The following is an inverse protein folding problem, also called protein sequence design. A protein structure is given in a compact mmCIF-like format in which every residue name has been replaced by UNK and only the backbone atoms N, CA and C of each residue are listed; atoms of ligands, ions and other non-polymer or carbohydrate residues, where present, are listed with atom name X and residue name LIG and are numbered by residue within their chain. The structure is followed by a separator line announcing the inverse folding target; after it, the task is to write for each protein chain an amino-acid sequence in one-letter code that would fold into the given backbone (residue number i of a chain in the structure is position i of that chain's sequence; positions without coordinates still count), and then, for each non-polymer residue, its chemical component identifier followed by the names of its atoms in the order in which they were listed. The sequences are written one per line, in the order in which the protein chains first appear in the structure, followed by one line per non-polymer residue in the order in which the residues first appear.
data_IF_725546439235
#
_entry.id   IF_725546439235
#
_cell.length_a   1.000
_cell.length_b   1.000
_cell.length_c   1.000
_cell.angle_alpha   90.00
_cell.angle_beta   90.00
_cell.angle_gamma   90.00
#
_symmetry.space_group_name_H-M   'P 1'
#
loop_
_entity.id
_entity.type
_entity.pdbx_description
1 polymer ?
#
# COMPACT_ATOMS: atom_id res chain seq x y z
N UNK A 1 -11.47 19.78 -1.72
CA UNK A 1 -11.83 18.69 -2.34
C UNK A 1 -10.80 18.26 -3.32
N UNK A 2 -10.55 18.21 -4.99
CA UNK A 2 -9.18 18.21 -5.58
C UNK A 2 -8.15 17.64 -5.27
N UNK A 3 -7.32 19.45 -4.17
CA UNK A 3 -5.98 19.51 -3.33
C UNK A 3 -5.80 18.60 -2.62
N UNK A 4 -6.79 17.83 -2.25
CA UNK A 4 -6.48 16.45 -0.93
C UNK A 4 -6.76 15.31 -1.69
N UNK A 5 -7.79 15.31 -2.14
CA UNK A 5 -8.31 13.80 -3.02
C UNK A 5 -6.77 13.43 -3.82
N UNK A 6 -6.35 14.03 -4.63
CA UNK A 6 -5.11 13.86 -5.53
C UNK A 6 -4.10 13.32 -5.30
N UNK A 7 -3.30 13.93 -4.22
CA UNK A 7 -2.01 13.05 -3.68
C UNK A 7 -2.17 12.17 -2.84
N UNK A 8 -3.20 12.24 -2.06
CA UNK A 8 -3.74 10.62 -1.38
C UNK A 8 -4.03 9.76 -2.48
N UNK A 9 -4.65 9.84 -3.49
CA UNK A 9 -5.12 9.11 -4.35
C UNK A 9 -3.82 8.25 -5.33
N UNK A 10 -2.88 9.44 -5.39
CA UNK A 10 -1.45 9.03 -5.81
C UNK A 10 -0.98 8.47 -4.92
N UNK A 11 -0.88 8.40 -3.82
CA UNK A 11 0.15 7.50 -2.44
C UNK A 11 -0.67 6.37 -2.73
N UNK A 12 -2.16 5.85 -2.60
CA UNK A 12 -2.60 4.96 -2.63
C UNK A 12 -2.72 4.34 -4.00
N UNK A 13 -2.39 4.93 -5.34
CA UNK A 13 -1.92 4.32 -6.43
C UNK A 13 -0.51 3.60 -6.33
N UNK A 14 0.96 4.39 -6.20
CA UNK A 14 2.17 4.08 -5.41
C UNK A 14 2.19 3.03 -5.10
N UNK A 15 1.28 2.72 -3.71
CA UNK A 15 1.33 1.75 -2.88
C UNK A 15 0.70 0.17 -4.13
N UNK A 16 -0.77 0.28 -4.80
CA UNK A 16 -0.91 -0.66 -5.43
C UNK A 16 -0.07 -1.06 -6.48
N UNK A 17 0.55 0.35 -7.47
CA UNK A 17 1.90 0.18 -8.44
C UNK A 17 3.18 -0.95 -7.70
N UNK A 18 3.52 -0.69 -6.10
CA UNK A 18 4.71 -1.45 -6.04
C UNK A 18 4.19 -3.39 -5.92
N UNK A 19 2.79 -3.63 -5.42
CA UNK A 19 2.23 -4.75 -5.78
C UNK A 19 2.44 -5.41 -6.94
N UNK A 20 1.49 -4.56 -8.36
CA UNK A 20 1.27 -4.94 -9.40
C UNK A 20 2.77 -4.83 -10.79
N UNK A 21 3.67 -4.47 -10.10
CA UNK A 21 4.89 -4.06 -10.82
C UNK A 21 5.39 -5.41 -11.36
N UNK A 22 5.15 -6.62 -9.92
CA UNK A 22 5.90 -7.84 -9.68
C UNK A 22 5.35 -8.78 -10.38
N UNK A 23 3.62 -8.42 -10.41
CA UNK A 23 3.08 -9.67 -10.94
C UNK A 23 3.23 -10.06 -12.73
N UNK A 24 3.87 -9.30 -13.44
CA UNK A 24 3.74 -10.12 -14.63
C UNK A 24 4.78 -10.99 -14.90
N UNK A 25 6.11 -10.33 -14.05
CA UNK A 25 7.53 -11.10 -14.35
C UNK A 25 7.97 -11.99 -13.12
N UNK A 26 6.97 -11.99 -12.31
CA UNK A 26 6.95 -13.18 -10.55
C UNK A 26 7.32 -14.44 -11.51
N UNK A 27 6.37 -15.01 -12.19
CA UNK A 27 6.52 -16.26 -12.49
C UNK A 27 8.14 -16.54 -13.13
N UNK A 28 8.65 -15.80 -13.81
CA UNK A 28 9.28 -15.69 -15.22
C UNK A 28 10.63 -16.02 -13.81
N UNK A 29 11.21 -14.87 -12.83
CA UNK A 29 11.91 -14.84 -12.41
C UNK A 29 12.14 -15.27 -10.65
N UNK A 30 11.12 -15.27 -9.96
CA UNK A 30 11.25 -15.94 -8.64
C UNK A 30 11.77 -17.60 -8.88
N UNK A 31 10.83 -18.37 -9.74
CA UNK A 31 11.63 -19.45 -9.65
C UNK A 31 13.01 -19.73 -10.12
N UNK A 32 14.00 -18.33 -10.29
CA UNK A 32 15.18 -18.91 -10.12
C UNK A 32 16.46 -18.67 -8.75
N UNK A 33 15.74 -18.27 -7.33
CA UNK A 33 15.48 -18.12 -6.29
C UNK A 33 16.37 -19.56 -5.76
N UNK A 34 16.91 -19.14 -4.53
CA UNK A 34 17.05 -20.32 -4.36
C UNK A 34 15.99 -20.69 -3.79
N UNK A 35 16.37 -22.15 -3.23
CA UNK A 35 14.63 -23.27 -2.32
C UNK A 35 13.59 -22.48 -3.36
N UNK A 36 13.61 -21.86 -4.53
CA UNK A 36 11.78 -22.35 -5.33
C UNK A 36 10.92 -23.21 -5.19
N UNK A 37 10.29 -22.84 -5.56
CA UNK A 37 9.00 -24.19 -6.30
C UNK A 37 7.95 -23.21 -6.37
N UNK A 38 7.01 -24.01 -7.22
CA UNK A 38 5.77 -23.39 -7.57
C UNK A 38 5.11 -23.07 -6.70
N UNK A 39 4.65 -23.64 -5.53
CA UNK A 39 4.11 -23.50 -4.53
C UNK A 39 4.14 -21.93 -3.84
N UNK A 40 5.62 -21.57 -3.38
CA UNK A 40 6.53 -20.66 -2.49
C UNK A 40 6.17 -19.59 -3.65
N UNK A 41 6.37 -19.86 -5.30
CA UNK A 41 6.18 -18.43 -5.98
C UNK A 41 5.25 -17.70 -6.06
N UNK A 42 3.60 -18.96 -5.88
CA UNK A 42 2.10 -18.70 -5.24
C UNK A 42 2.44 -17.95 -4.40
N UNK A 43 2.77 -18.58 -3.05
CA UNK A 43 2.53 -17.79 -1.80
C UNK A 43 3.58 -16.41 -1.53
N UNK A 44 4.46 -15.85 -2.74
CA UNK A 44 4.85 -15.13 -2.44
C UNK A 44 3.79 -13.67 -2.98
N UNK A 45 2.50 -14.08 -3.80
CA UNK A 45 1.45 -13.18 -3.36
C UNK A 45 0.59 -13.02 -2.61
N UNK A 46 0.33 -14.62 -2.41
CA UNK A 46 -0.82 -14.62 -1.19
C UNK A 46 -0.78 -14.29 0.19
N UNK A 47 1.04 -14.58 0.65
CA UNK A 47 1.91 -14.20 2.03
C UNK A 47 1.46 -12.70 2.06
N UNK A 48 1.82 -11.35 0.44
CA UNK A 48 1.13 -10.16 0.87
C UNK A 48 0.08 -9.94 1.44
N UNK A 49 -0.84 -10.49 -0.03
CA UNK A 49 -2.53 -10.09 0.10
C UNK A 49 -2.94 -10.83 1.28
N UNK A 50 -2.72 -11.61 2.48
CA UNK A 50 -3.48 -12.00 3.61
C UNK A 50 -2.69 -11.17 5.05
N UNK A 51 -1.25 -10.88 4.97
CA UNK A 51 -0.88 -10.06 5.89
C UNK A 51 -1.46 -8.30 5.60
N UNK A 52 -1.88 -8.06 4.12
CA UNK A 52 -2.49 -6.70 3.77
C UNK A 52 -4.02 -7.04 4.68
N UNK A 53 -4.91 -8.11 4.39
CA UNK A 53 -6.00 -8.12 4.69
C UNK A 53 -6.01 -8.44 6.32
N UNK A 54 -4.82 -8.75 6.74
CA UNK A 54 -4.83 -8.91 8.45
C UNK A 54 -4.81 -7.57 9.10
N UNK A 55 -3.75 -7.03 8.36
CA UNK A 55 -3.04 -5.69 9.31
C UNK A 55 -4.06 -4.28 9.14
N UNK A 56 -5.18 -4.07 7.75
CA UNK A 56 -5.69 -3.25 6.95
C UNK A 56 -6.74 -3.05 8.15
N UNK A 57 -7.20 -4.05 9.26
CA UNK A 57 -7.98 -3.22 10.09
C UNK A 57 -7.44 -2.80 11.58
N UNK A 58 -6.77 -3.02 11.88
CA UNK A 58 -5.62 -2.61 12.81
C UNK A 58 -4.98 -1.30 12.34
N UNK A 59 -4.33 -1.06 11.53
CA UNK A 59 -4.38 -0.02 10.84
C UNK A 59 -5.05 1.19 10.99
N UNK A 60 -6.36 0.76 10.57
CA UNK A 60 -7.44 1.60 10.47
C UNK A 60 -7.47 2.41 11.14
N UNK A 61 -7.52 1.62 13.01
CA UNK A 61 -8.36 1.84 14.06
C UNK A 61 -6.72 2.05 14.69
N UNK A 62 -5.88 1.97 14.48
CA UNK A 62 -4.63 2.84 15.38
C UNK A 62 -4.50 4.23 14.49
N UNK A 63 -4.63 4.39 13.13
CA UNK A 63 -4.53 5.82 12.87
C UNK A 63 -5.72 6.67 13.23
N UNK A 64 -6.92 6.54 13.78
CA UNK A 64 -7.77 7.12 14.50
C UNK A 64 -7.34 7.51 15.99
N UNK A 65 -6.41 6.34 16.45
CA UNK A 65 -5.95 7.44 18.16
C UNK A 65 -4.63 7.68 17.31
N UNK A 66 -3.43 7.76 16.63
CA UNK A 66 -2.27 8.00 16.70
C UNK A 66 -2.39 9.56 15.20
N UNK A 67 -3.16 9.62 14.81
CA UNK A 67 -3.29 10.43 14.09
C UNK A 67 -3.57 9.83 12.38
N UNK A 68 -3.98 10.12 11.21
CA UNK A 68 -4.24 9.82 10.12
C UNK A 68 -2.97 9.64 8.77
N UNK A 69 -2.14 10.96 9.39
CA UNK A 69 -1.01 11.41 8.23
C UNK A 69 0.37 10.38 9.07
N UNK A 70 0.21 10.12 10.11
CA UNK A 70 1.51 9.27 11.08
C UNK A 70 1.34 8.11 10.44
N UNK A 71 0.01 7.73 10.95
CA UNK A 71 -0.63 6.12 10.82
C UNK A 71 -0.10 5.75 9.36
N UNK A 72 -0.62 6.60 7.92
CA UNK A 72 0.24 6.57 6.96
C UNK A 72 1.33 6.46 6.70
N UNK A 73 2.22 7.20 7.26
CA UNK A 73 3.77 7.36 6.97
C UNK A 73 4.43 6.21 7.92
N UNK A 74 3.90 5.58 8.93
CA UNK A 74 4.31 4.12 9.42
C UNK A 74 4.09 2.88 8.29
N UNK A 75 2.62 3.00 8.09
CA UNK A 75 2.85 1.97 6.77
C UNK A 75 3.41 2.20 5.59
N UNK A 76 3.82 3.12 5.33
CA UNK A 76 4.79 3.96 3.94
C UNK A 76 6.18 3.10 4.34
N UNK A 77 6.75 3.16 5.51
CA UNK A 77 7.78 3.19 5.94
C UNK A 77 7.92 1.43 6.17
N UNK A 78 7.18 1.21 6.58
CA UNK A 78 6.70 -0.70 6.88
C UNK A 78 6.78 -1.34 5.10
N UNK A 79 6.65 -0.49 4.40
CA UNK A 79 6.50 -1.42 2.72
C UNK A 79 7.71 -0.78 2.58
N UNK A 80 8.35 0.43 3.05
CA UNK A 80 9.24 0.63 2.11
C UNK A 80 10.64 -0.35 2.69
N UNK A 81 10.47 -1.03 3.73
CA UNK A 81 11.47 -1.62 4.74
C UNK A 81 11.32 -3.26 3.81
N UNK A 82 9.68 -3.43 3.56
CA UNK A 82 9.56 -4.69 2.97
C UNK A 82 9.90 -4.90 1.65
N UNK A 83 10.27 -3.70 0.94
CA UNK A 83 10.80 -3.65 -0.49
C UNK A 83 12.48 -3.55 -0.81
N UNK A 84 12.84 -3.35 0.62
CA UNK A 84 14.39 -3.01 0.55
C UNK A 84 14.94 -4.99 1.12
N UNK A 85 13.69 -5.41 1.56
CA UNK A 85 14.28 -6.70 2.06
C UNK A 85 13.64 -8.01 1.00
N UNK A 86 13.04 -7.22 -0.64
CA UNK A 86 12.47 -8.18 -1.42
C UNK A 86 13.69 -7.80 -2.69
N UNK A 87 14.34 -6.92 -2.54
CA UNK A 87 15.29 -6.13 -3.14
C UNK A 87 17.25 -7.10 -2.97
N UNK A 88 17.14 -7.44 -1.64
CA UNK A 88 18.26 -7.77 -0.85
C UNK A 88 17.77 -9.25 -1.45
N UNK A 89 16.63 -10.02 -1.57
CA UNK A 89 16.59 -11.52 -1.63
C UNK A 89 17.52 -12.21 -2.39
N UNK A 90 17.85 -13.25 -1.79
CA UNK A 90 18.92 -14.21 -2.85
C UNK A 90 17.96 -15.45 -2.91
N UNK A 91 17.16 -15.53 -2.00
CA UNK A 91 16.18 -17.13 -1.47
C UNK A 91 14.95 -16.88 -1.78
N UNK A 92 13.95 -17.82 -1.64
CA UNK A 92 12.69 -17.28 -1.85
C UNK A 92 12.14 -17.29 -0.38
N UNK A 93 12.78 -17.39 0.70
CA UNK A 93 11.98 -17.18 2.03
C UNK A 93 12.36 -15.71 2.24
N UNK A 94 13.35 -15.58 2.24
CA UNK A 94 13.58 -13.54 2.46
C UNK A 94 12.75 -12.75 1.55
N UNK A 95 12.41 -13.48 0.53
CA UNK A 95 11.57 -12.89 -0.32
C UNK A 95 10.15 -13.07 0.06
N UNK A 96 9.47 -13.59 0.45
CA UNK A 96 8.35 -14.32 1.77
C UNK A 96 8.45 -13.32 2.51
N UNK A 97 9.19 -13.40 3.18
CA UNK A 97 9.80 -12.35 4.74
C UNK A 97 9.13 -10.92 4.00
N UNK A 98 10.17 -10.29 2.88
CA UNK A 98 9.61 -8.93 2.89
C UNK A 98 8.09 -8.62 2.10
N UNK A 99 7.95 -9.60 1.20
CA UNK A 99 6.22 -9.51 0.76
C UNK A 99 5.26 -9.15 1.98
N UNK A 100 5.42 -10.22 3.10
CA UNK A 100 4.72 -10.07 4.42
C UNK A 100 4.90 -8.97 4.95
N UNK A 101 6.09 -8.17 5.44
CA UNK A 101 6.14 -6.92 5.41
C UNK A 101 5.95 -6.03 4.33
N UNK A 102 5.86 -5.80 3.37
CA UNK A 102 5.11 -4.85 2.45
C UNK A 102 3.29 -5.23 2.54
N UNK A 103 2.94 -6.08 2.85
CA UNK A 103 1.57 -6.29 3.26
C UNK A 103 1.23 -5.51 4.26
N UNK A 104 1.85 -6.10 5.64
CA UNK A 104 1.90 -5.17 7.02
C UNK A 104 1.95 -3.66 6.65
N UNK A 105 2.40 -3.18 6.09
CA UNK A 105 2.36 -1.92 5.54
C UNK A 105 1.17 -1.44 4.94
N UNK A 106 -0.27 -1.63 5.10
CA UNK A 106 -1.35 -1.62 5.06
C UNK A 106 -1.93 -0.57 5.13
N UNK A 107 -1.67 0.78 4.39
CA UNK A 107 -2.60 2.34 4.36
C UNK A 107 -3.95 2.42 3.61
N UNK A 108 -4.55 1.65 2.95
CA UNK A 108 -5.45 1.85 2.19
C UNK A 108 -6.63 2.30 3.28
N UNK A 109 -6.93 1.28 4.46
CA UNK A 109 -7.98 1.96 5.10
C UNK A 109 -7.70 3.29 5.62
N UNK A 110 -6.68 3.92 6.11
CA UNK A 110 -6.03 5.22 6.35
C UNK A 110 -6.34 5.62 5.49
N UNK A 111 -5.96 5.57 4.21
CA UNK A 111 -6.11 6.46 3.27
C UNK A 111 -7.81 6.84 2.90
N UNK A 112 -8.30 6.11 2.51
CA UNK A 112 -9.62 6.30 2.38
C UNK A 112 -10.78 6.91 3.23
N UNK A 113 -10.12 6.76 4.94
CA UNK A 113 -10.82 7.14 5.80
C UNK A 113 -10.42 8.82 5.89
N UNK A 114 -9.05 9.52 5.28
CA UNK A 114 -8.40 10.74 5.51
C UNK A 114 -9.01 11.68 3.91
N UNK A 115 -9.46 10.55 2.62
CA UNK A 115 -9.84 11.56 2.05
C UNK A 115 -11.69 11.27 2.21
N UNK A 116 -12.32 10.84 3.02
CA UNK A 116 -13.55 10.68 3.51
C UNK A 116 -13.68 11.86 4.45
N UNK A 117 -12.38 12.09 5.81
CA UNK A 117 -12.35 13.35 6.32
C UNK A 117 -12.01 14.76 5.57
N UNK A 118 -11.79 14.55 4.58
CA UNK A 118 -11.57 16.26 3.18
C UNK A 118 -12.54 16.28 2.78
N UNK A 119 -13.81 15.51 2.65
CA UNK A 119 -14.44 15.61 1.82
C UNK A 119 -15.82 15.44 2.02
N UNK A 120 -17.06 16.44 2.12
CA UNK A 120 -17.89 16.61 2.12
C UNK A 120 -18.82 14.95 1.71
N UNK A 121 -20.08 14.89 2.40
CA UNK A 121 -20.63 13.56 2.20
C UNK A 121 -21.07 13.03 0.66
N UNK A 122 -21.65 14.27 -0.11
CA UNK A 122 -22.53 14.30 -1.66
C UNK A 122 -21.20 13.64 -2.70
N UNK A 123 -19.97 14.03 -1.84
CA UNK A 123 -18.87 14.00 -2.64
C UNK A 123 -17.68 13.11 -2.68
N UNK A 124 -17.76 12.72 -1.65
CA UNK A 124 -17.21 11.02 -1.33
C UNK A 124 -17.11 10.19 -2.52
N UNK A 125 -18.47 9.82 -3.08
CA UNK A 125 -18.27 8.94 -4.25
C UNK A 125 -17.40 9.14 -5.27
N UNK A 126 -17.31 10.47 -5.85
CA UNK A 126 -16.93 11.34 -7.06
C UNK A 126 -14.97 11.22 -6.11
N UNK A 127 -14.96 11.41 -5.30
CA UNK A 127 -13.55 10.72 -4.10
C UNK A 127 -12.41 9.84 -4.71
N UNK A 128 -13.73 8.85 -4.47
CA UNK A 128 -13.08 7.51 -4.56
C UNK A 128 -13.62 6.91 -6.09
N UNK A 129 -14.00 7.45 -6.88
CA UNK A 129 -13.82 7.26 -8.38
C UNK A 129 -12.53 7.80 -8.95
N UNK A 130 -12.08 9.15 -8.17
CA UNK A 130 -10.68 9.17 -8.27
C UNK A 130 -9.48 8.33 -7.72
N UNK A 131 -9.67 7.90 -6.62
CA UNK A 131 -8.84 6.84 -5.84
C UNK A 131 -8.80 6.00 -6.98
N UNK A 132 -9.67 5.02 -7.38
CA UNK A 132 -9.88 3.91 -8.18
C UNK A 132 -9.47 4.38 -9.70
N UNK A 133 -9.90 5.14 -10.18
CA UNK A 133 -9.15 5.52 -11.24
C UNK A 133 -7.29 5.44 -11.28
N UNK A 134 -6.55 6.16 -10.10
CA UNK A 134 -5.29 6.10 -9.92
C UNK A 134 -5.02 4.49 -9.64
N UNK A 135 -5.49 3.88 -8.87
CA UNK A 135 -5.29 2.79 -8.86
C UNK A 135 -5.52 1.54 -10.20
N UNK A 136 -6.44 2.08 -10.90
CA UNK A 136 -6.24 1.02 -12.19
C UNK A 136 -4.77 1.65 -13.34
N UNK A 137 -4.78 3.04 -13.48
CA UNK A 137 -3.44 3.60 -14.31
C UNK A 137 -2.11 3.28 -13.68
N UNK A 138 -2.02 2.82 -12.53
CA UNK A 138 -0.86 2.14 -11.75
C UNK A 138 -1.00 0.40 -12.05
N UNK A 139 -1.96 0.17 -12.19
CA UNK A 139 -1.78 -1.73 -12.83
C UNK A 139 -1.56 -1.41 -14.38
N UNK A 140 -2.14 -0.54 -15.12
CA UNK A 140 -1.60 -0.09 -16.09
C UNK A 140 -0.26 0.09 -16.33
N UNK A 141 -0.02 0.90 -15.98
CA UNK A 141 1.67 1.33 -16.03
C UNK A 141 2.51 0.37 -15.35
N UNK A 142 2.00 -0.68 -14.21
CA UNK A 142 2.84 -1.58 -13.74
C UNK A 142 3.29 -2.80 -14.93
N UNK A 143 2.22 -3.37 -15.30
CA UNK A 143 1.49 -4.26 -16.37
C UNK A 143 3.35 -4.28 -17.73
N UNK A 144 3.67 -2.83 -18.26
CA UNK A 144 4.34 -2.26 -18.98
C UNK A 144 5.82 -2.07 -18.36
N UNK A 145 5.97 -1.14 -17.41
CA UNK A 145 7.09 -0.79 -16.53
C UNK A 145 7.72 -2.51 -15.39
N UNK A 146 6.91 -3.16 -15.33
CA UNK A 146 7.44 -4.27 -14.69
C UNK A 146 8.06 -5.21 -15.10
N UNK A 147 7.89 -5.62 -16.71
CA UNK A 147 8.62 -6.74 -18.04
C UNK A 147 10.04 -5.53 -18.16
N UNK A 148 9.38 -4.04 -18.59
CA UNK A 148 10.35 -3.48 -19.15
C UNK A 148 11.78 -3.34 -17.65
N UNK A 149 11.83 -2.95 -16.87
CA UNK A 149 12.75 -2.82 -15.92
C UNK A 149 12.95 -4.35 -15.32
N UNK A 150 12.35 -5.02 -14.96
CA UNK A 150 13.01 -6.39 -15.07
C UNK A 150 14.23 -6.88 -15.92
N UNK A 151 13.82 -6.45 -17.50
CA UNK A 151 14.41 -7.80 -18.40
C UNK A 151 16.31 -6.50 -18.27
N UNK A 152 16.02 -5.35 -17.80
CA UNK A 152 17.57 -4.82 -18.19
C UNK A 152 18.22 -4.94 -16.96
N UNK A 153 17.54 -4.59 -15.52
CA UNK A 153 18.04 -4.24 -14.37
C UNK A 153 17.36 -5.26 -13.55
N UNK A 154 16.74 -6.50 -13.60
CA UNK A 154 16.86 -7.77 -12.68
C UNK A 154 15.24 -7.33 -12.20
N UNK A 155 14.83 -8.48 -11.19
CA UNK A 155 13.85 -8.42 -10.26
C UNK A 155 13.90 -6.97 -9.10
N UNK A 156 14.82 -7.52 -8.77
CA UNK A 156 15.39 -6.45 -7.36
C UNK A 156 15.26 -5.18 -7.60
N UNK A 157 15.54 -4.38 -9.09
CA UNK A 157 14.67 -3.37 -9.44
C UNK A 157 13.43 -2.41 -9.64
N UNK A 158 12.55 -3.42 -9.19
CA UNK A 158 11.03 -3.39 -9.00
C UNK A 158 11.10 -2.74 -7.75
N UNK A 159 11.65 -3.72 -6.70
CA UNK A 159 11.45 -3.30 -5.41
C UNK A 159 12.24 -2.44 -4.84
N UNK A 160 13.55 -1.94 -5.29
CA UNK A 160 13.57 -0.76 -5.34
C UNK A 160 13.14 0.61 -5.53
N UNK A 161 12.45 0.46 -6.64
CA UNK A 161 12.00 1.55 -7.45
C UNK A 161 10.46 1.95 -6.98
N UNK A 162 10.10 0.32 -6.11
CA UNK A 162 8.71 1.00 -5.50
C UNK A 162 8.93 1.39 -4.21
N UNK A 163 10.08 1.17 -3.09
CA UNK A 163 10.80 1.29 -2.19
C UNK A 163 11.44 3.41 -2.46
N UNK A 164 11.56 3.63 -3.36
CA UNK A 164 11.85 5.17 -3.83
C UNK A 164 11.16 5.99 -3.91
N UNK A 165 9.80 5.22 -4.49
CA UNK A 165 8.62 5.75 -5.22
C UNK A 165 7.58 6.05 -3.37
N UNK A 166 7.93 4.90 -2.38
CA UNK A 166 7.06 5.19 -1.47
C UNK A 166 7.84 6.24 -0.52
N UNK A 167 9.08 6.78 -0.25
CA UNK A 167 9.83 7.43 0.34
C UNK A 167 9.19 8.29 -0.46
N UNK A 168 9.17 8.94 -1.81
CA UNK A 168 8.29 10.74 -2.26
C UNK A 168 7.53 10.49 -2.01
N UNK A 169 6.80 9.71 -1.53
CA UNK A 169 5.28 9.40 -1.11
C UNK A 169 4.85 10.15 0.54
N UNK A 170 6.07 9.65 0.69
CA UNK A 170 6.17 10.08 2.42
C UNK A 170 6.43 11.45 2.54
N UNK A 171 7.24 12.01 1.83
CA UNK A 171 7.47 13.16 1.43
C UNK A 171 6.39 14.24 0.86
N UNK A 172 5.08 13.70 0.13
CA UNK A 172 4.41 14.47 -0.32
C UNK A 172 3.35 14.60 0.59
N UNK A 173 3.02 13.61 1.22
CA UNK A 173 1.90 13.75 2.30
C UNK A 173 2.76 14.75 3.24
N UNK A 174 3.66 15.17 4.02
CA UNK A 174 4.01 16.26 4.53
C UNK A 174 3.80 17.55 3.72
N UNK A 175 4.43 17.59 2.78
CA UNK A 175 4.82 19.13 2.36
C UNK A 175 3.12 19.01 1.17
N UNK A 176 1.95 18.44 0.43
CA UNK A 176 0.97 18.78 -0.13
C UNK A 176 -0.33 18.28 0.40
N UNK A 177 -0.31 17.30 1.05
CA UNK A 177 -1.10 17.05 2.09
C UNK A 177 -1.66 17.44 3.41
N UNK A 178 -2.64 18.76 3.07
CA UNK A 178 -3.54 19.23 4.31
C UNK A 178 -3.45 19.11 5.48
N UNK A 179 -3.30 19.73 6.42
CA UNK A 179 -3.22 19.64 7.75
C UNK A 179 -4.37 18.44 7.64
N UNK A 180 -3.86 17.12 8.88
CA UNK A 180 -5.64 16.59 9.49
C UNK A 180 -6.47 17.56 9.79
N UNK A 181 -7.41 17.44 10.07
CA UNK A 181 -8.50 17.64 11.06
C UNK A 181 -8.74 16.96 12.41
N UNK A 182 -8.56 17.00 13.10
CA UNK A 182 -8.54 16.56 14.52
C UNK A 182 -10.10 15.84 14.39
N UNK A 183 -10.18 15.15 14.26
CA UNK A 183 -11.60 14.57 14.91
C UNK A 183 -11.68 14.74 16.68
N UNK A 184 -12.16 15.15 17.05
CA UNK A 184 -12.46 15.12 18.70
C UNK A 184 -13.20 14.21 18.88
N UNK A 185 -13.05 12.51 19.04
CA UNK A 185 -13.98 11.46 19.10
C UNK A 185 -14.53 11.61 20.27
N UNK A 186 -15.34 12.39 20.59
CA UNK A 186 -16.30 13.06 21.45
C UNK A 186 -17.59 11.99 20.89
N UNK A 187 -17.45 10.92 19.90
CA UNK A 187 -18.65 9.71 19.77
C UNK A 187 -18.70 8.96 20.62
N UNK A 188 -19.55 9.02 22.12
CA UNK A 188 -20.25 7.87 22.97
C UNK A 188 -19.42 6.30 21.98
N UNK A 189 -18.81 5.78 22.63
CA UNK A 189 -18.28 4.08 22.17
C UNK A 189 -19.51 3.42 22.49
N UNK A 190 -20.50 3.43 21.54
CA UNK A 190 -21.69 2.39 21.29
C UNK A 190 -21.23 0.62 22.04
N UNK A 191 -21.70 0.42 22.69
CA UNK A 191 -20.99 -0.95 23.36
C UNK A 191 -21.21 -2.34 22.28
N UNK A 192 -20.31 -2.85 22.83
CA UNK A 192 -20.34 -3.75 20.81
C UNK A 192 -21.92 -4.80 21.12
N UNK A 193 -22.15 -4.67 22.31
CA UNK A 193 -23.36 -5.66 22.25
C UNK A 193 -24.51 -4.79 22.61
N UNK A 194 -24.92 -3.43 21.64
CA UNK A 194 -25.91 -2.93 21.32
C UNK A 194 -26.05 -2.80 19.86
N UNK A 195 -25.14 -3.43 19.42
CA UNK A 195 -25.25 -3.40 17.85
C UNK A 195 -26.00 -4.18 16.57
N UNK A 196 -26.60 -5.20 18.15
CA UNK A 196 -27.35 -6.51 17.50
C UNK A 196 -28.75 -6.43 18.28
N UNK A 197 -28.94 -5.18 18.94
CA UNK A 197 -30.50 -5.29 19.37
C UNK A 197 -31.14 -4.00 18.70
#
# INVERSE_FOLDING_TARGET
MLKSVLPLSFIVASRFFGLFIVLPVLSLYALNLSGANEFLVGLIVGVYAISQMIFQVPFGALSDKIGRKKALTIGLLIFVAGSIVCALASEIYTMLFGRFLQGVGAVGAVATAMISDFVAEENRSKAMAIMGAFIGLSFTLSMVLGPLLAKDYGLSSLFYFSAALSLLCVVLLYTVVPKEIKVSAKAEKVPFGKLFL
#
